data_IF_121194819117
#
_entry.id   IF_121194819117
#
_cell.length_a   1.000
_cell.length_b   1.000
_cell.length_c   1.000
_cell.angle_alpha   90.00
_cell.angle_beta   90.00
_cell.angle_gamma   90.00
#
_symmetry.space_group_name_H-M   'P 1'
#
loop_
_entity.id
_entity.type
_entity.pdbx_description
1 polymer ?
#
# COMPACT_ATOMS: atom_id res chain seq x y z
N UNK A 1 3.17 -22.85 -6.04
CA UNK A 1 1.51 -22.55 -5.33
C UNK A 1 1.88 -22.41 -3.87
N UNK A 2 2.46 -23.27 -2.97
CA UNK A 2 2.89 -23.24 -1.80
C UNK A 2 3.15 -22.08 -1.31
N UNK A 3 4.33 -21.27 -1.73
CA UNK A 3 5.01 -20.07 -1.01
C UNK A 3 3.91 -18.90 -1.14
N UNK A 4 3.37 -19.14 -2.18
CA UNK A 4 2.39 -17.96 -2.19
C UNK A 4 1.24 -17.69 -1.07
N UNK A 5 0.84 -19.17 -0.39
CA UNK A 5 -0.31 -18.79 0.66
C UNK A 5 0.33 -18.82 1.75
N UNK A 6 1.63 -18.90 2.32
CA UNK A 6 2.19 -18.39 2.98
C UNK A 6 2.62 -17.48 3.47
N UNK A 7 3.00 -16.65 2.48
CA UNK A 7 3.18 -15.18 2.81
C UNK A 7 1.56 -14.55 2.59
N UNK A 8 0.93 -14.79 2.33
CA UNK A 8 -0.03 -14.05 2.46
C UNK A 8 -1.05 -14.45 3.98
N UNK A 9 -0.41 -15.68 4.63
CA UNK A 9 -0.71 -15.86 5.74
C UNK A 9 -0.22 -15.04 6.61
N UNK A 10 1.05 -15.38 6.89
CA UNK A 10 1.94 -14.34 7.45
C UNK A 10 1.48 -12.88 7.69
N UNK A 11 1.15 -12.35 6.45
CA UNK A 11 1.31 -10.77 6.29
C UNK A 11 -0.20 -10.44 7.64
N UNK A 12 -1.07 -11.35 7.42
CA UNK A 12 -2.40 -11.23 8.08
C UNK A 12 -2.45 -11.13 9.53
N UNK A 13 -1.41 -11.90 9.92
CA UNK A 13 -1.15 -12.31 11.15
C UNK A 13 -0.44 -10.93 11.78
N UNK A 14 0.42 -10.37 11.09
CA UNK A 14 0.95 -8.94 11.38
C UNK A 14 0.29 -7.57 11.53
N UNK A 15 -0.50 -7.60 10.99
CA UNK A 15 -1.45 -6.77 10.63
C UNK A 15 -2.24 -6.39 11.62
N UNK A 16 -3.20 -7.61 12.53
CA UNK A 16 -3.71 -7.47 14.11
C UNK A 16 -3.11 -6.27 14.99
N UNK A 17 -1.92 -5.81 15.13
CA UNK A 17 -0.95 -5.37 15.96
C UNK A 17 -0.26 -3.71 15.38
N UNK A 18 -0.95 -3.11 14.92
CA UNK A 18 -0.66 -2.00 14.15
C UNK A 18 -2.11 -1.13 13.98
N UNK A 19 -1.91 0.48 14.42
CA UNK A 19 -3.37 1.08 14.72
C UNK A 19 -3.78 1.38 13.48
N UNK A 20 -5.38 1.37 13.41
CA UNK A 20 -6.20 1.26 12.35
C UNK A 20 -6.08 2.81 11.52
N UNK A 21 -5.64 2.64 10.00
CA UNK A 21 -5.81 3.68 9.62
C UNK A 21 -7.79 3.86 9.27
N UNK A 22 -7.77 5.04 8.88
CA UNK A 22 -9.51 5.17 8.35
C UNK A 22 -9.64 5.59 7.09
N UNK A 23 -9.67 3.69 6.13
CA UNK A 23 -9.93 4.21 4.54
C UNK A 23 -11.19 4.64 4.47
N UNK A 24 -11.34 5.92 4.38
CA UNK A 24 -13.10 6.45 4.01
C UNK A 24 -12.89 6.38 2.54
N UNK A 25 -13.29 4.76 1.20
CA UNK A 25 -13.61 4.72 0.15
C UNK A 25 -12.70 5.28 -0.72
N UNK A 26 -11.79 5.18 -0.23
CA UNK A 26 -10.63 5.13 -1.70
C UNK A 26 -11.20 4.90 -3.15
N UNK A 27 -10.52 5.87 -4.23
CA UNK A 27 -11.73 5.80 -5.23
C UNK A 27 -10.75 4.22 -5.87
N UNK A 28 -11.79 3.61 -6.86
CA UNK A 28 -11.31 2.48 -7.36
C UNK A 28 -10.32 3.21 -8.55
N UNK A 29 -10.10 4.10 -9.10
CA UNK A 29 -8.60 4.55 -9.88
C UNK A 29 -7.30 4.65 -9.46
N UNK A 30 -7.45 4.36 -8.02
CA UNK A 30 -6.39 4.56 -7.23
C UNK A 30 -5.92 2.95 -7.05
N UNK A 31 -6.73 2.05 -7.28
CA UNK A 31 -6.54 0.84 -7.03
C UNK A 31 -5.69 0.49 -8.56
N UNK A 32 -6.18 1.10 -9.45
CA UNK A 32 -5.21 0.99 -10.78
C UNK A 32 -3.87 1.56 -10.92
N UNK A 33 -3.97 2.25 -10.22
CA UNK A 33 -1.79 2.63 -10.05
C UNK A 33 -1.24 2.04 -9.31
N UNK A 34 -2.09 0.89 -8.09
CA UNK A 34 -1.44 -0.04 -7.72
C UNK A 34 -1.53 -1.35 -8.38
N UNK A 35 -2.47 -1.72 -9.35
CA UNK A 35 -2.00 -2.11 -10.40
C UNK A 35 -1.52 -2.17 -11.25
N UNK A 36 -1.34 -1.16 -11.72
CA UNK A 36 0.17 -0.79 -12.86
C UNK A 36 1.58 -0.64 -12.27
N UNK A 37 1.63 -0.14 -10.93
CA UNK A 37 3.09 -0.19 -10.50
C UNK A 37 3.53 -1.79 -10.32
N UNK A 38 2.72 -2.53 -9.79
CA UNK A 38 2.51 -4.10 -9.68
C UNK A 38 2.95 -4.75 -10.76
N UNK A 39 2.48 -4.30 -11.90
CA UNK A 39 2.76 -5.07 -12.85
C UNK A 39 3.77 -4.51 -13.64
N UNK A 40 4.74 -3.49 -13.63
CA UNK A 40 5.79 -2.64 -14.02
C UNK A 40 5.52 -2.13 -15.17
N UNK A 41 4.52 -1.35 -15.30
CA UNK A 41 3.35 -0.40 -16.08
C UNK A 41 3.59 0.67 -15.97
N UNK A 42 4.63 1.51 -14.52
CA UNK A 42 4.90 2.53 -13.59
C UNK A 42 6.14 2.44 -13.01
N UNK A 43 6.73 3.57 -12.98
CA UNK A 43 8.12 3.47 -12.12
C UNK A 43 7.80 3.35 -10.58
N UNK A 44 8.50 2.91 -10.04
CA UNK A 44 8.48 3.22 -8.44
C UNK A 44 8.40 4.65 -7.82
N UNK A 45 9.25 5.39 -8.93
CA UNK A 45 8.73 7.32 -8.40
C UNK A 45 7.16 7.42 -9.29
N UNK A 46 6.96 7.06 -10.42
CA UNK A 46 5.50 7.20 -10.09
C UNK A 46 4.58 6.78 -9.55
N UNK A 47 4.29 5.92 -8.53
CA UNK A 47 3.82 5.50 -7.54
C UNK A 47 4.22 6.25 -6.00
N UNK A 48 4.96 6.25 -6.13
CA UNK A 48 5.63 7.10 -4.66
C UNK A 48 4.87 8.56 -4.91
N UNK A 49 5.03 9.50 -5.89
CA UNK A 49 4.36 10.53 -6.33
C UNK A 49 2.51 10.48 -6.05
N UNK A 50 2.16 9.19 -6.76
CA UNK A 50 0.95 9.38 -6.46
C UNK A 50 0.22 8.98 -5.09
N UNK A 51 1.10 7.68 -4.48
CA UNK A 51 0.70 8.16 -2.94
C UNK A 51 0.82 9.16 -1.92
N UNK A 52 1.80 10.36 -2.46
CA UNK A 52 2.12 11.14 -1.68
C UNK A 52 0.98 12.14 -1.96
N UNK A 53 0.53 12.32 -3.63
CA UNK A 53 -0.84 12.88 -4.11
C UNK A 53 -1.92 12.48 -2.82
N UNK A 54 -1.58 11.51 -2.96
CA UNK A 54 -3.15 11.06 -2.36
C UNK A 54 -3.36 11.12 -0.58
N UNK A 55 -1.90 11.43 0.08
CA UNK A 55 -2.47 11.71 1.18
C UNK A 55 -2.30 13.10 1.44
N UNK A 56 -1.44 13.74 0.32
CA UNK A 56 -1.55 15.35 0.23
C UNK A 56 -3.21 15.89 0.45
N UNK A 57 -3.88 14.92 -0.54
CA UNK A 57 -4.73 15.54 -0.66
C UNK A 57 -6.36 14.86 -0.56
N UNK A 58 -6.05 14.67 0.96
CA UNK A 58 -6.72 13.57 2.32
C UNK A 58 -7.78 12.85 1.48
N UNK A 59 -7.00 11.90 0.30
CA UNK A 59 -7.90 11.17 -0.50
C UNK A 59 -7.55 9.65 0.41
N UNK A 60 -6.35 9.45 1.04
CA UNK A 60 -5.81 8.45 1.82
C UNK A 60 -5.26 8.90 2.91
N UNK A 61 -6.31 8.97 4.40
CA UNK A 61 -6.01 8.97 5.55
C UNK A 61 -4.92 8.16 6.09
N UNK A 62 -3.78 8.56 6.13
CA UNK A 62 -2.72 8.07 7.50
C UNK A 62 -2.81 8.81 8.60
N UNK A 63 -2.44 8.09 9.75
CA UNK A 63 -1.94 8.80 11.16
C UNK A 63 -0.85 9.31 11.08
N UNK A 64 -0.21 9.90 10.08
CA UNK A 64 1.25 10.41 9.88
C UNK A 64 1.73 11.48 9.33
N UNK A 65 2.44 12.44 9.47
CA UNK A 65 2.34 13.93 8.96
C UNK A 65 3.48 14.36 8.22
N UNK A 66 4.38 13.21 7.99
CA UNK A 66 5.59 13.05 7.62
C UNK A 66 5.83 12.69 5.86
N UNK A 67 6.52 13.12 5.04
CA UNK A 67 6.39 12.84 3.75
C UNK A 67 6.89 11.10 3.26
N UNK A 68 6.64 10.47 2.07
CA UNK A 68 7.02 9.34 1.85
C UNK A 68 8.76 9.82 1.37
N UNK A 69 9.70 9.10 2.87
CA UNK A 69 11.40 9.70 2.45
C UNK A 69 11.89 8.36 2.58
N UNK A 70 11.98 7.70 1.58
CA UNK A 70 12.81 6.30 1.56
C UNK A 70 13.96 6.08 1.04
N UNK A 71 14.81 6.54 1.74
CA UNK A 71 16.10 6.75 1.78
C UNK A 71 17.21 5.64 0.71
N UNK A 72 16.45 4.26 1.04
CA UNK A 72 16.49 3.12 0.27
C UNK A 72 15.64 2.26 -0.89
N UNK A 73 15.04 3.39 -1.24
CA UNK A 73 13.82 2.75 -2.40
C UNK A 73 12.78 2.04 -1.54
N UNK A 74 11.83 2.09 -2.16
CA UNK A 74 10.06 0.85 -1.66
C UNK A 74 10.67 -0.71 -1.82
N UNK A 75 10.59 -1.11 -0.58
CA UNK A 75 10.87 -1.84 -0.58
C UNK A 75 9.83 -3.45 -1.06
N UNK A 76 10.20 -4.41 -1.24
CA UNK A 76 9.61 -5.19 -2.57
C UNK A 76 7.78 -5.45 -1.85
N UNK A 77 7.69 -5.78 -0.47
CA UNK A 77 6.48 -6.05 0.56
C UNK A 77 5.19 -5.36 -0.07
N UNK A 78 5.53 -3.92 -0.21
CA UNK A 78 4.96 -2.85 -0.77
C UNK A 78 4.30 -2.63 -2.51
N UNK A 79 5.35 -3.44 -3.00
CA UNK A 79 4.81 -3.96 -4.60
C UNK A 79 3.87 -4.98 -4.78
N UNK A 80 4.22 -5.82 -3.70
CA UNK A 80 3.35 -7.43 -3.44
C UNK A 80 1.73 -6.78 -3.11
N UNK A 81 2.00 -5.79 -1.75
CA UNK A 81 0.88 -5.74 -1.43
C UNK A 81 -0.29 -4.87 -2.51
N UNK A 82 0.45 -3.60 -3.46
CA UNK A 82 -0.22 -3.01 -4.23
C UNK A 82 -1.00 -3.89 -5.21
N UNK A 83 0.01 -4.96 -5.97
CA UNK A 83 -0.54 -6.05 -6.69
C UNK A 83 -2.12 -7.19 -6.12
N UNK A 84 -1.96 -7.38 -4.36
CA UNK A 84 -3.25 -8.11 -4.09
C UNK A 84 -3.98 -7.15 -4.07
N UNK A 85 -3.71 -5.60 -3.26
CA UNK A 85 -5.40 -5.06 -3.37
C UNK A 85 -5.97 -4.64 -4.57
N UNK A 86 -4.70 -4.50 -6.33
CA UNK A 86 -5.26 -4.31 -7.10
C UNK A 86 -6.07 -5.59 -7.87
N UNK A 87 -6.24 -6.98 -7.20
CA UNK A 87 -6.45 -7.78 -7.61
C UNK A 87 -7.69 -8.56 -6.12
N UNK A 88 -8.70 -7.51 -5.43
CA UNK A 88 -9.52 -7.88 -4.44
C UNK A 88 -9.03 -8.80 -3.25
N UNK A 89 -7.82 -9.51 -3.28
CA UNK A 89 -7.27 -10.53 -2.58
C UNK A 89 -7.05 -9.49 -1.15
N UNK A 90 -6.71 -7.84 -1.11
CA UNK A 90 -6.71 -7.69 0.27
C UNK A 90 -7.72 -6.21 0.19
N UNK A 91 -8.29 -5.96 1.60
CA UNK A 91 -9.55 -4.65 1.16
C UNK A 91 -8.58 -3.62 1.33
N UNK A 92 -8.95 -2.86 0.91
CA UNK A 92 -8.58 -1.18 1.20
C UNK A 92 -8.03 -0.96 2.36
N UNK A 93 -8.49 -1.46 3.26
CA UNK A 93 -8.11 -1.02 4.69
C UNK A 93 -6.35 -1.82 5.04
N UNK A 94 -6.53 -3.24 4.72
CA UNK A 94 -5.14 -3.18 4.69
C UNK A 94 -4.15 -2.37 3.51
N UNK A 95 -4.08 -2.23 2.38
CA UNK A 95 -4.07 -1.57 1.32
C UNK A 95 -3.04 -0.17 2.40
N UNK A 96 -4.13 0.13 2.54
CA UNK A 96 -3.79 1.77 3.61
C UNK A 96 -2.56 1.17 4.69
N UNK A 97 -3.38 0.32 5.57
CA UNK A 97 -2.32 -0.05 6.88
C UNK A 97 -0.63 0.08 6.31
N UNK A 98 -0.78 -0.84 5.22
CA UNK A 98 0.29 -0.83 4.54
C UNK A 98 1.02 0.15 4.29
N UNK A 99 0.53 1.15 3.78
CA UNK A 99 1.21 2.35 2.95
C UNK A 99 1.48 3.16 4.53
N UNK A 100 0.70 3.36 5.49
CA UNK A 100 0.66 3.69 6.70
C UNK A 100 1.94 3.29 7.67
N UNK A 101 2.09 1.66 7.52
CA UNK A 101 3.58 1.20 7.73
C UNK A 101 4.89 1.78 7.04
N UNK A 102 4.68 1.75 5.97
CA UNK A 102 5.97 2.13 5.03
C UNK A 102 6.57 3.68 5.02
N UNK A 103 5.75 4.41 5.67
CA UNK A 103 5.51 5.78 5.72
C UNK A 103 6.31 5.57 7.47
N UNK A 104 5.81 5.14 8.36
CA UNK A 104 6.34 5.32 9.74
C UNK A 104 8.23 4.58 9.48
N UNK A 105 8.09 3.47 9.07
CA UNK A 105 9.21 2.62 9.06
C UNK A 105 10.68 3.49 8.71
#
# INVERSE_FOLDING_TARGET
>A
MKNKIIIVTMISLVFLIIPQANAESVPDWVKNTAGWWSTDAISEKEFVNSIEFLVNDKIIQVSVSESIGTSNGVPDWVKNTAGWWSTDAISEKEFVNAIEFLIKS
#
